data_IF_907949269077
#
_entry.id   IF_907949269077
#
_cell.length_a   1.000
_cell.length_b   1.000
_cell.length_c   1.000
_cell.angle_alpha   90.00
_cell.angle_beta   90.00
_cell.angle_gamma   90.00
#
_symmetry.space_group_name_H-M   'P 1'
#
loop_
_entity.id
_entity.type
_entity.pdbx_description
1 polymer ?
#
# COMPACT_ATOMS: atom_id res chain seq x y z
N UNK A 1 -9.71 -13.06 -4.39
CA UNK A 1 -8.75 -13.10 -2.81
C UNK A 1 -9.54 -13.34 -1.89
N UNK A 2 -9.41 -14.32 -1.26
CA UNK A 2 -10.80 -14.47 0.23
C UNK A 2 -9.96 -14.80 1.59
N UNK A 3 -8.71 -15.17 1.37
CA UNK A 3 -8.03 -15.75 2.68
C UNK A 3 -7.33 -14.72 3.46
N UNK A 4 -7.87 -14.30 4.96
CA UNK A 4 -6.71 -13.85 5.98
C UNK A 4 -5.39 -13.84 5.60
N UNK A 5 -5.08 -14.66 5.27
CA UNK A 5 -3.60 -14.79 5.35
C UNK A 5 -2.83 -14.44 4.27
N UNK A 6 -3.53 -13.91 2.66
CA UNK A 6 -3.03 -13.17 1.92
C UNK A 6 -2.72 -11.93 2.43
N UNK A 7 -4.26 -10.90 2.98
CA UNK A 7 -4.34 -9.65 3.70
C UNK A 7 -2.74 -9.24 4.53
N UNK A 8 -2.79 -10.74 5.27
CA UNK A 8 -2.03 -10.20 6.38
C UNK A 8 -0.57 -10.49 5.74
N UNK A 9 -0.27 -11.08 5.17
CA UNK A 9 1.17 -11.30 4.02
C UNK A 9 1.55 -9.66 3.40
N UNK A 10 0.11 -8.97 2.70
CA UNK A 10 0.58 -8.15 2.21
C UNK A 10 0.94 -7.16 2.96
N UNK A 11 0.46 -6.59 3.90
CA UNK A 11 0.57 -5.50 5.11
C UNK A 11 1.89 -5.45 5.82
N UNK A 12 1.93 -6.99 6.15
CA UNK A 12 3.40 -7.25 6.31
C UNK A 12 4.67 -7.14 5.68
N UNK A 13 4.49 -7.39 4.21
CA UNK A 13 5.64 -7.27 3.53
C UNK A 13 5.77 -5.42 3.47
N UNK A 14 4.83 -4.88 3.33
CA UNK A 14 4.59 -3.23 2.56
C UNK A 14 5.25 -3.10 4.66
N UNK A 15 4.86 -3.04 5.31
CA UNK A 15 5.36 -2.52 6.50
C UNK A 15 7.19 -2.78 6.80
N UNK A 16 7.78 -4.17 5.88
CA UNK A 16 9.00 -4.02 6.15
C UNK A 16 9.83 -3.07 4.94
N UNK A 17 9.33 -2.26 4.21
CA UNK A 17 9.63 -1.13 3.35
C UNK A 17 10.28 0.20 4.08
N UNK A 18 11.25 0.65 4.05
CA UNK A 18 11.48 2.37 4.75
C UNK A 18 10.61 3.25 4.08
N UNK A 19 9.90 3.98 4.93
CA UNK A 19 8.97 4.59 4.32
C UNK A 19 7.66 4.57 4.51
N UNK A 20 7.70 3.21 5.13
CA UNK A 20 5.83 2.98 5.28
C UNK A 20 5.86 2.79 6.62
N UNK A 21 4.63 3.31 7.02
CA UNK A 21 4.10 3.45 7.93
C UNK A 21 3.21 2.93 8.99
N UNK A 22 2.07 2.81 7.85
CA UNK A 22 0.66 2.06 7.75
C UNK A 22 0.41 1.33 6.60
N UNK A 23 0.04 0.04 6.65
CA UNK A 23 -0.43 -0.79 5.80
C UNK A 23 -1.63 -1.50 5.79
N UNK A 24 -2.91 -0.81 5.52
CA UNK A 24 -4.16 -1.62 6.02
C UNK A 24 -4.99 -2.33 4.38
N UNK A 25 -5.09 -3.58 4.53
CA UNK A 25 -5.93 -3.86 3.59
C UNK A 25 -7.40 -4.60 3.52
N UNK A 26 -8.05 -3.93 2.89
CA UNK A 26 -9.88 -4.56 3.32
C UNK A 26 -9.95 -5.44 2.18
N UNK A 27 -10.41 -6.61 2.20
CA UNK A 27 -10.50 -7.51 1.30
C UNK A 27 -12.08 -7.54 0.65
N UNK A 28 -12.63 -7.05 1.25
CA UNK A 28 -14.53 -7.15 1.00
C UNK A 28 -14.51 -5.86 -0.39
N UNK A 29 -13.97 -4.83 -0.02
CA UNK A 29 -13.43 -3.34 -0.86
C UNK A 29 -12.68 -4.04 -1.66
N UNK A 30 -11.53 -4.87 -1.94
CA UNK A 30 -10.61 -5.21 -2.71
C UNK A 30 -9.31 -4.16 -2.64
N UNK A 31 -9.64 -3.13 -1.94
CA UNK A 31 -8.74 -2.00 -1.42
C UNK A 31 -7.41 -2.22 -0.06
N UNK A 32 -6.04 -1.38 -0.46
CA UNK A 32 -5.63 -1.22 -0.05
C UNK A 32 -5.27 0.23 0.30
N UNK A 33 -5.09 0.83 1.83
CA UNK A 33 -4.56 2.14 1.98
C UNK A 33 -2.72 1.83 2.84
N UNK A 34 -2.11 2.93 2.06
CA UNK A 34 -0.67 2.65 2.82
C UNK A 34 -0.41 4.38 3.09
N UNK A 35 0.00 4.77 4.78
CA UNK A 35 0.51 5.60 4.93
C UNK A 35 2.21 5.49 4.85
N UNK A 36 2.59 6.13 4.06
CA UNK A 36 3.74 6.45 3.45
C UNK A 36 4.98 7.61 3.77
N UNK A 37 6.00 8.06 3.54
CA UNK A 37 6.44 9.15 3.22
C UNK A 37 7.08 9.03 1.97
N UNK A 38 6.76 10.02 0.97
CA UNK A 38 6.90 10.47 -0.25
C UNK A 38 8.69 10.36 -0.35
N UNK A 39 9.64 10.99 0.44
CA UNK A 39 11.01 11.21 0.23
C UNK A 39 11.91 10.08 0.71
N UNK A 40 10.94 8.91 0.51
CA UNK A 40 11.32 7.34 1.07
C UNK A 40 11.02 6.50 0.36
N UNK A 41 10.16 6.24 -0.06
CA UNK A 41 9.54 5.47 -0.78
C UNK A 41 8.58 6.03 -2.15
N UNK A 42 8.73 5.58 -3.24
CA UNK A 42 7.88 6.08 -4.16
C UNK A 42 6.32 5.31 -4.40
N UNK A 43 5.69 5.48 -4.63
CA UNK A 43 4.55 4.63 -5.08
C UNK A 43 4.50 3.26 -6.29
N UNK A 44 5.12 3.53 -7.08
CA UNK A 44 6.30 2.57 -7.98
C UNK A 44 6.53 1.60 -7.20
N UNK A 45 7.20 1.72 -6.13
CA UNK A 45 8.09 0.82 -5.67
C UNK A 45 7.10 -0.34 -4.49
N UNK A 46 6.09 0.91 -3.85
CA UNK A 46 4.47 0.01 -3.48
C UNK A 46 3.81 -0.78 -4.43
N UNK A 47 3.17 -0.56 -5.91
CA UNK A 47 2.70 -1.51 -6.78
C UNK A 47 3.82 -2.42 -7.03
N UNK A 48 5.50 -2.31 -7.11
CA UNK A 48 6.41 -3.17 -7.75
C UNK A 48 6.06 -4.62 -6.97
N UNK A 49 5.66 -4.10 -5.41
CA UNK A 49 6.54 -5.14 -3.85
C UNK A 49 4.72 -5.65 -3.96
N UNK A 50 3.87 -5.20 -4.20
CA UNK A 50 2.29 -6.08 -4.19
C UNK A 50 2.56 -7.03 -5.55
N UNK A 51 2.65 -6.51 -6.85
CA UNK A 51 3.23 -7.56 -7.72
C UNK A 51 4.50 -8.70 -6.99
N UNK A 52 5.47 -8.06 -6.42
CA UNK A 52 6.39 -9.65 -6.15
C UNK A 52 5.74 -10.69 -5.76
N UNK A 53 4.53 -10.11 -4.55
CA UNK A 53 3.48 -11.33 -3.76
C UNK A 53 2.29 -11.91 -4.57
N UNK A 54 2.23 -11.86 -6.22
CA UNK A 54 1.84 -12.48 -6.91
C UNK A 54 -0.13 -11.75 -7.06
N UNK A 55 0.39 -10.57 -6.58
CA UNK A 55 -1.08 -9.39 -6.68
C UNK A 55 -1.00 -8.50 -7.46
N UNK A 56 -1.97 -8.00 -8.62
CA UNK A 56 -1.57 -6.54 -9.28
C UNK A 56 -2.59 -5.46 -8.55
N UNK A 57 -1.73 -4.32 -8.41
CA UNK A 57 -2.29 -3.19 -7.86
C UNK A 57 -2.34 -1.86 -9.10
N UNK A 58 -3.40 -1.07 -8.88
CA UNK A 58 -3.25 0.29 -9.50
C UNK A 58 -4.02 1.34 -8.10
N UNK A 59 -3.40 2.57 -8.65
CA UNK A 59 -3.28 3.76 -7.80
C UNK A 59 -5.03 4.24 -8.29
N UNK A 60 -5.74 4.14 -6.68
CA UNK A 60 -7.10 5.20 -7.07
C UNK A 60 -6.81 6.31 -6.69
N UNK A 61 -6.37 6.49 -5.52
CA UNK A 61 -6.13 8.08 -4.53
C UNK A 61 -4.85 8.16 -4.40
N UNK A 62 -4.01 9.39 -4.70
CA UNK A 62 -2.78 9.93 -3.69
C UNK A 62 -3.17 11.08 -3.06
N UNK A 63 -3.13 10.96 -1.75
CA UNK A 63 -3.06 12.62 -1.36
C UNK A 63 -1.42 12.36 -0.08
N UNK A 64 -1.22 13.50 -0.93
CA UNK A 64 0.20 14.36 -0.04
C UNK A 64 0.18 14.98 0.46
N UNK A 65 0.25 14.80 1.79
CA UNK A 65 -0.15 15.57 3.38
C UNK A 65 1.35 16.67 3.11
N UNK A 66 1.92 17.13 2.15
CA UNK A 66 3.17 17.55 2.33
C UNK A 66 3.38 19.53 2.86
N UNK A 67 2.23 19.56 3.26
CA UNK A 67 1.52 20.90 4.02
C UNK A 67 1.57 20.73 5.80
N UNK A 68 1.86 18.81 5.92
CA UNK A 68 1.57 18.99 7.77
C UNK A 68 2.83 18.70 8.05
N UNK A 69 3.17 19.16 9.49
CA UNK A 69 4.33 18.45 9.95
C UNK A 69 4.95 17.47 9.98
N UNK A 70 4.03 16.53 9.26
CA UNK A 70 4.79 15.00 9.38
C UNK A 70 5.43 14.51 7.97
N UNK A 71 4.90 15.08 7.03
CA UNK A 71 5.68 14.66 5.56
C UNK A 71 5.38 13.29 5.27
N UNK A 72 4.28 13.14 5.53
CA UNK A 72 3.31 11.81 5.28
C UNK A 72 2.43 11.90 3.90
N UNK A 73 2.17 10.90 3.48
CA UNK A 73 0.80 10.98 2.39
C UNK A 73 0.32 9.71 2.80
N UNK A 74 -0.99 9.82 2.66
CA UNK A 74 -1.82 8.23 2.35
C UNK A 74 -2.22 8.46 0.92
N UNK A 75 -1.45 6.61 0.66
CA UNK A 75 -2.44 6.33 -0.63
C UNK A 75 -3.00 5.05 -0.47
N UNK A 76 -3.90 4.86 -1.72
CA UNK A 76 -4.95 4.07 -1.76
C UNK A 76 -5.07 3.08 -2.97
N UNK A 77 -4.78 2.11 -3.39
CA UNK A 77 -5.10 1.00 -4.24
C UNK A 77 -5.95 -0.20 -4.58
N UNK A 78 -6.60 -0.26 -5.76
CA UNK A 78 -7.34 -1.63 -5.94
C UNK A 78 -6.05 -2.69 -5.66
N UNK A 79 -6.27 -3.58 -5.46
CA UNK A 79 -5.65 -5.33 -5.28
C UNK A 79 -6.63 -6.24 -6.19
N UNK A 80 -6.13 -6.68 -6.93
CA UNK A 80 -6.63 -7.85 -7.69
C UNK A 80 -5.49 -9.11 -8.00
N UNK A 81 -5.87 -10.36 -7.68
CA UNK A 81 -5.90 -11.07 -8.15
C UNK A 81 -5.53 -11.30 -9.80
N UNK A 82 -4.34 -11.41 -10.44
CA UNK A 82 -4.73 -11.86 -12.07
C UNK A 82 -5.35 -13.60 -12.03
#
# INVERSE_FOLDING_TARGET
MTCSSCVHNIEQNLLKLKGVHSALVALIAMKAEIVYEPTLITVKQLIKKIEELGFSATLLEQHDNLHGNTGRGTIHFTVSMD
#
